data_IF_355389275608
#
_entry.id   IF_355389275608
#
_cell.length_a   1.000
_cell.length_b   1.000
_cell.length_c   1.000
_cell.angle_alpha   90.00
_cell.angle_beta   90.00
_cell.angle_gamma   90.00
#
_symmetry.space_group_name_H-M   'P 1'
#
loop_
_entity.id
_entity.type
_entity.pdbx_description
1 polymer ?
#
# COMPACT_ATOMS: atom_id res chain seq x y z
N UNK A 1 -29.88 30.68 2.71
CA UNK A 1 -28.91 30.77 1.20
C UNK A 1 -27.89 30.18 0.41
N UNK A 2 -28.33 29.26 0.12
CA UNK A 2 -27.38 28.01 -0.30
C UNK A 2 -27.25 27.64 -1.72
N UNK A 3 -26.56 28.42 -2.27
CA UNK A 3 -26.08 27.99 -3.56
C UNK A 3 -25.25 26.13 -3.94
N UNK A 4 -26.06 25.97 -5.19
CA UNK A 4 -25.93 24.90 -5.44
C UNK A 4 -24.54 24.61 -6.08
N UNK A 5 -24.11 23.29 -6.26
CA UNK A 5 -22.75 22.91 -6.71
C UNK A 5 -22.27 23.31 -8.17
N UNK A 6 -21.04 23.75 -8.46
CA UNK A 6 -20.91 24.19 -9.90
C UNK A 6 -19.69 22.76 -10.09
N UNK A 7 -19.55 22.43 -11.61
CA UNK A 7 -18.76 21.34 -11.98
C UNK A 7 -17.55 21.48 -11.95
N UNK A 8 -16.75 20.95 -10.82
CA UNK A 8 -15.45 21.25 -10.76
C UNK A 8 -14.58 21.88 -9.30
N UNK A 9 -16.00 21.27 -7.96
CA UNK A 9 -15.52 21.61 -6.49
C UNK A 9 -14.54 20.00 -6.22
N UNK A 10 -13.01 20.85 -6.27
CA UNK A 10 -11.85 20.29 -5.51
C UNK A 10 -12.52 19.50 -4.25
N UNK A 11 -13.02 18.02 -4.28
CA UNK A 11 -13.18 17.29 -3.18
C UNK A 11 -13.26 18.44 -1.74
N UNK A 12 -13.48 18.79 -0.90
CA UNK A 12 -13.13 19.01 0.42
C UNK A 12 -12.41 18.09 1.12
N UNK A 13 -11.31 18.41 1.14
CA UNK A 13 -10.48 17.09 1.73
C UNK A 13 -10.28 17.09 3.67
N UNK A 14 -11.17 18.31 4.18
CA UNK A 14 -12.00 18.62 5.41
C UNK A 14 -12.46 17.46 5.42
N UNK A 15 -13.39 17.37 4.89
CA UNK A 15 -14.30 16.25 5.10
C UNK A 15 -14.11 14.80 4.76
N UNK A 16 -14.53 14.15 5.83
CA UNK A 16 -14.01 12.53 5.73
C UNK A 16 -14.41 11.64 4.37
N UNK A 17 -15.22 12.35 3.49
CA UNK A 17 -15.81 11.50 2.29
C UNK A 17 -15.00 11.84 0.86
N UNK A 18 -13.89 13.12 1.25
CA UNK A 18 -13.66 13.85 0.37
C UNK A 18 -11.90 12.92 0.75
N UNK A 19 -11.68 12.73 1.66
CA UNK A 19 -10.27 11.90 2.08
C UNK A 19 -10.49 10.82 1.23
N UNK A 20 -11.48 9.88 1.45
CA UNK A 20 -11.57 8.67 0.82
C UNK A 20 -11.20 8.94 -0.90
N UNK A 21 -12.35 9.74 -1.55
CA UNK A 21 -12.08 10.30 -2.70
C UNK A 21 -10.62 10.53 -2.90
N UNK A 22 -9.71 11.32 -2.14
CA UNK A 22 -8.12 11.27 -2.47
C UNK A 22 -7.52 10.08 -2.36
N UNK A 23 -8.12 9.20 -1.34
CA UNK A 23 -7.01 7.99 -1.33
C UNK A 23 -7.19 7.22 -2.11
N UNK A 24 -8.47 6.96 -3.58
CA UNK A 24 -8.83 6.01 -4.28
C UNK A 24 -8.32 7.03 -5.99
N UNK A 25 -8.00 8.54 -6.29
CA UNK A 25 -7.42 8.76 -6.61
C UNK A 25 -5.91 8.72 -6.50
N UNK A 26 -5.22 8.87 -5.71
CA UNK A 26 -3.62 8.08 -5.03
C UNK A 26 -3.66 7.10 -6.07
N UNK A 27 -4.65 5.97 -5.19
CA UNK A 27 -4.27 4.38 -5.55
C UNK A 27 -3.98 4.36 -7.20
N UNK A 28 -4.98 5.16 -8.54
CA UNK A 28 -4.60 5.31 -9.34
C UNK A 28 -3.21 5.66 -10.40
N UNK A 29 -2.90 6.37 -9.40
CA UNK A 29 -1.21 7.55 -9.31
C UNK A 29 -0.05 6.12 -9.06
N UNK A 30 -0.59 5.27 -7.72
CA UNK A 30 0.02 4.02 -7.31
C UNK A 30 0.25 3.04 -8.48
N UNK A 31 -0.36 3.06 -8.90
CA UNK A 31 -0.83 1.60 -10.12
C UNK A 31 0.16 2.33 -11.08
N UNK A 32 -0.12 3.33 -11.34
CA UNK A 32 0.57 3.93 -12.64
C UNK A 32 2.55 3.76 -12.30
N UNK A 33 2.67 4.19 -11.11
CA UNK A 33 4.25 4.22 -10.65
C UNK A 33 4.42 2.68 -10.32
N UNK A 34 3.91 2.29 -9.80
CA UNK A 34 4.25 0.38 -9.99
C UNK A 34 4.55 0.05 -11.45
N UNK A 35 3.51 0.19 -12.47
CA UNK A 35 4.15 -0.02 -14.26
C UNK A 35 4.75 0.88 -14.22
N UNK A 36 5.09 1.72 -14.27
CA UNK A 36 6.50 2.55 -14.47
C UNK A 36 7.59 2.38 -14.42
N UNK A 37 7.82 1.66 -12.96
CA UNK A 37 8.64 1.84 -11.60
C UNK A 37 9.21 0.69 -12.70
N UNK A 38 8.83 -0.38 -12.34
CA UNK A 38 8.90 -1.99 -12.50
C UNK A 38 9.63 -2.26 -13.93
N UNK A 39 8.69 -1.48 -15.08
CA UNK A 39 9.40 -1.25 -16.91
C UNK A 39 10.57 -0.37 -16.57
N UNK A 40 11.07 0.55 -15.87
CA UNK A 40 12.16 1.36 -16.07
C UNK A 40 13.33 0.82 -15.68
N UNK A 41 12.58 0.18 -14.38
CA UNK A 41 13.94 -1.22 -13.50
C UNK A 41 13.86 -2.29 -14.79
N UNK A 42 13.37 -2.86 -14.66
CA UNK A 42 13.88 -4.27 -16.29
C UNK A 42 13.87 -3.69 -17.51
N UNK A 43 13.65 -2.03 -17.96
CA UNK A 43 14.73 -1.77 -18.99
C UNK A 43 15.68 -1.26 -19.18
N UNK A 44 15.72 -0.03 -18.03
CA UNK A 44 16.71 0.76 -18.06
C UNK A 44 18.24 -0.28 -16.83
N UNK A 45 17.68 -0.74 -15.64
CA UNK A 45 18.24 -1.18 -15.16
C UNK A 45 18.78 -2.72 -15.19
N UNK A 46 18.44 -3.20 -15.95
CA UNK A 46 18.43 -4.96 -16.17
C UNK A 46 18.33 -5.68 -15.13
N UNK A 47 17.34 -5.27 -14.22
CA UNK A 47 17.48 -5.74 -13.16
C UNK A 47 16.88 -7.27 -12.57
N UNK A 48 16.97 -8.18 -12.43
CA UNK A 48 16.03 -9.68 -12.21
C UNK A 48 14.99 -9.41 -11.75
N UNK A 49 13.99 -8.87 -12.01
CA UNK A 49 12.63 -8.61 -11.30
C UNK A 49 11.72 -9.84 -11.71
N UNK A 50 10.90 -10.31 -11.05
CA UNK A 50 9.91 -10.69 -11.11
C UNK A 50 8.65 -10.01 -11.49
N UNK A 51 9.03 -10.10 -12.81
CA UNK A 51 7.93 -8.59 -13.69
C UNK A 51 6.72 -8.79 -14.14
N UNK A 52 6.62 -10.11 -14.00
CA UNK A 52 4.79 -10.67 -14.10
C UNK A 52 4.30 -10.66 -13.12
N UNK A 53 4.88 -11.46 -12.10
CA UNK A 53 3.70 -11.23 -10.58
C UNK A 53 4.14 -9.65 -9.84
N UNK A 54 4.53 -9.06 -10.26
CA UNK A 54 5.01 -7.21 -10.25
C UNK A 54 3.32 -6.77 -11.18
N UNK A 55 3.33 -6.99 -12.01
CA UNK A 55 2.14 -6.70 -12.87
C UNK A 55 0.95 -6.95 -12.52
N UNK A 56 1.57 -8.44 -12.44
CA UNK A 56 -0.25 -8.92 -11.79
C UNK A 56 -0.30 -8.05 -10.44
N UNK A 57 0.11 -8.13 -8.96
CA UNK A 57 -0.03 -7.12 -8.08
C UNK A 57 -0.80 -5.68 -8.81
N UNK A 58 -0.13 -5.03 -9.81
CA UNK A 58 -0.24 -3.81 -10.12
C UNK A 58 -1.83 -3.72 -11.03
N UNK A 59 -1.74 -4.92 -11.77
CA UNK A 59 -3.57 -5.39 -11.97
C UNK A 59 -4.49 -5.50 -11.01
N UNK A 60 -4.18 -6.00 -9.90
CA UNK A 60 -5.00 -6.41 -9.20
C UNK A 60 -5.21 -5.15 -8.32
N UNK A 61 -4.07 -4.50 -8.07
CA UNK A 61 -4.36 -3.35 -7.28
C UNK A 61 -5.29 -2.62 -8.05
N UNK A 62 -5.36 -2.23 -9.22
CA UNK A 62 -6.48 -1.68 -9.99
C UNK A 62 -7.19 -2.22 -10.04
N UNK A 63 -7.87 -3.32 -9.95
CA UNK A 63 -9.17 -4.20 -10.04
C UNK A 63 -9.73 -3.42 -8.93
N UNK A 64 -9.25 -3.67 -7.75
CA UNK A 64 -9.95 -3.68 -6.14
C UNK A 64 -9.76 -2.45 -6.11
N UNK A 65 -9.36 -1.20 -6.45
CA UNK A 65 -9.25 0.11 -6.56
C UNK A 65 -10.76 0.87 -7.39
N UNK A 66 -10.83 -0.45 -8.98
CA UNK A 66 -11.65 0.44 -9.83
C UNK A 66 -13.65 -0.74 -8.86
N UNK A 67 -13.06 -1.43 -8.05
CA UNK A 67 -13.96 -1.91 -7.04
C UNK A 67 -14.69 -1.15 -6.31
N UNK A 68 -13.32 -0.17 -5.32
CA UNK A 68 -13.86 0.76 -4.27
C UNK A 68 -14.53 1.78 -5.00
N UNK A 69 -14.01 2.80 -6.20
CA UNK A 69 -14.23 3.70 -6.80
C UNK A 69 -15.98 3.31 -7.49
N UNK A 70 -16.67 2.26 -7.51
CA UNK A 70 -18.15 1.89 -8.07
C UNK A 70 -18.74 1.54 -6.76
N UNK A 71 -18.18 0.99 -5.62
CA UNK A 71 -18.67 0.83 -4.37
C UNK A 71 -18.81 2.22 -3.30
N UNK A 72 -17.54 3.20 -3.44
CA UNK A 72 -17.83 4.72 -2.91
C UNK A 72 -19.23 5.34 -3.37
N UNK A 73 -19.08 5.11 -5.27
CA UNK A 73 -20.23 6.00 -5.76
C UNK A 73 -21.75 4.95 -5.80
N UNK A 74 -21.32 4.24 -5.76
CA UNK A 74 -23.11 3.12 -5.46
C UNK A 74 -24.02 3.27 -3.92
N UNK A 75 -22.69 3.39 -2.81
CA UNK A 75 -23.58 3.26 -1.51
C UNK A 75 -22.85 5.07 -1.12
N UNK A 76 -22.92 5.91 -1.91
CA UNK A 76 -22.61 7.01 -1.55
C UNK A 76 -22.29 7.38 -0.45
N UNK A 77 -20.99 6.51 0.11
CA UNK A 77 -20.03 6.67 0.97
C UNK A 77 -19.72 8.18 1.03
N UNK A 78 -19.60 9.20 0.73
CA UNK A 78 -19.25 10.20 1.01
C UNK A 78 -20.04 11.36 1.61
N UNK A 79 -21.61 10.85 1.27
CA UNK A 79 -22.76 11.13 1.95
C UNK A 79 -23.28 10.66 3.06
N UNK A 80 -22.26 9.91 3.50
CA UNK A 80 -22.49 8.88 5.02
C UNK A 80 -22.45 9.98 6.56
N UNK A 81 -23.49 10.64 6.60
CA UNK A 81 -23.94 11.83 7.71
C UNK A 81 -23.40 10.81 9.27
N UNK A 82 -23.53 9.61 9.08
CA UNK A 82 -22.96 8.95 10.47
C UNK A 82 -21.17 8.64 10.29
N UNK A 83 -20.60 8.92 9.53
CA UNK A 83 -19.41 8.72 9.27
C UNK A 83 -18.85 7.35 9.66
N UNK A 84 -19.57 6.09 9.91
CA UNK A 84 -19.03 4.73 9.92
C UNK A 84 -18.84 4.22 9.26
N UNK A 85 -20.02 4.38 7.66
CA UNK A 85 -19.58 3.82 6.40
C UNK A 85 -18.27 4.29 5.66
N UNK A 86 -18.00 5.50 5.81
CA UNK A 86 -15.99 6.13 5.34
C UNK A 86 -15.33 5.70 6.51
N UNK A 87 -15.04 5.15 7.31
CA UNK A 87 -14.63 4.96 8.36
C UNK A 87 -14.11 3.63 8.31
N UNK A 88 -15.27 2.27 8.04
CA UNK A 88 -14.89 1.69 7.02
C UNK A 88 -14.40 1.24 6.36
N UNK A 89 -14.52 1.99 5.24
CA UNK A 89 -14.26 1.89 3.91
C UNK A 89 -12.66 2.42 3.70
N UNK A 90 -12.64 3.54 4.63
CA UNK A 90 -11.08 3.86 4.63
C UNK A 90 -10.36 2.78 5.13
N UNK A 91 -10.59 2.01 6.39
CA UNK A 91 -10.09 1.05 7.25
C UNK A 91 -9.65 -0.18 5.80
N UNK A 92 -10.46 -0.67 5.32
CA UNK A 92 -10.51 -1.57 4.23
C UNK A 92 -9.81 -1.37 3.08
N UNK A 93 -9.82 0.18 2.63
CA UNK A 93 -8.94 0.66 1.40
C UNK A 93 -7.19 0.56 2.10
N UNK A 94 -6.83 1.07 3.14
CA UNK A 94 -5.63 0.59 3.82
C UNK A 94 -5.33 -0.66 4.03
N UNK A 95 -6.08 -0.78 4.34
CA UNK A 95 -5.54 -2.91 5.13
C UNK A 95 -4.94 -3.62 4.00
N UNK A 96 -5.65 -3.11 2.60
CA UNK A 96 -5.28 -3.92 0.97
C UNK A 96 -4.22 -3.10 0.39
N UNK A 97 -4.00 -1.77 0.74
CA UNK A 97 -3.20 -1.11 0.27
C UNK A 97 -2.16 -2.01 0.74
N UNK A 98 -1.67 -1.47 2.68
CA UNK A 98 -0.78 -2.59 3.60
C UNK A 98 -0.81 -4.12 2.40
N UNK A 99 -1.36 -4.85 2.29
CA UNK A 99 -1.16 -5.99 1.59
C UNK A 99 -0.27 -6.01 0.53
N UNK A 100 -1.19 -5.25 -0.29
CA UNK A 100 -0.70 -5.40 -2.13
C UNK A 100 0.72 -4.50 -1.58
N UNK A 101 1.48 -3.52 -1.09
CA UNK A 101 2.93 -3.46 -0.58
C UNK A 101 3.77 -4.17 -0.12
N UNK A 102 2.85 -5.21 0.93
CA UNK A 102 3.68 -6.29 1.34
C UNK A 102 4.09 -6.96 0.41
N UNK A 103 3.17 -7.35 -0.74
CA UNK A 103 2.97 -8.48 -1.57
C UNK A 103 4.52 -8.22 -2.60
N UNK A 104 4.17 -6.49 -2.81
CA UNK A 104 5.00 -5.44 -3.85
C UNK A 104 6.80 -5.75 -3.42
N UNK A 105 7.25 -5.75 -2.31
CA UNK A 105 8.10 -5.55 -1.72
C UNK A 105 8.76 -6.99 -1.63
N UNK A 106 7.88 -8.33 -1.06
CA UNK A 106 8.17 -9.50 -1.17
C UNK A 106 8.74 -10.02 -2.36
N UNK A 107 7.96 -9.69 -3.44
CA UNK A 107 8.33 -10.27 -5.11
C UNK A 107 9.32 -8.95 -5.49
N UNK A 108 9.68 -8.03 -4.98
CA UNK A 108 10.83 -7.14 -5.28
C UNK A 108 11.97 -6.94 -4.76
N UNK A 109 12.30 -8.09 -4.12
CA UNK A 109 13.95 -8.64 -2.84
C UNK A 109 13.56 -8.43 -1.43
N UNK A 110 12.19 -8.55 -0.89
CA UNK A 110 11.72 -8.40 0.07
C UNK A 110 12.76 -7.29 1.01
N UNK A 111 13.13 -7.68 2.33
CA UNK A 111 13.80 -6.85 3.39
C UNK A 111 15.03 -6.12 2.65
N UNK A 112 15.61 -6.89 1.54
CA UNK A 112 16.90 -5.62 1.05
C UNK A 112 16.53 -4.45 0.28
N UNK A 113 15.12 -4.60 -0.25
CA UNK A 113 14.68 -3.66 -0.71
C UNK A 113 14.64 -1.95 -0.32
N UNK A 114 14.92 -1.43 -1.05
CA UNK A 114 15.04 -0.02 -0.26
C UNK A 114 13.76 0.95 0.23
N UNK A 115 12.39 -0.35 -0.76
CA UNK A 115 11.25 0.82 -0.33
C UNK A 115 10.86 0.46 0.36
N UNK A 116 10.79 -0.25 1.63
CA UNK A 116 10.76 -0.98 2.69
C UNK A 116 9.96 0.16 4.02
N UNK A 117 10.68 1.31 3.18
CA UNK A 117 9.93 2.63 4.49
C UNK A 117 8.63 2.67 3.73
N UNK A 118 7.98 2.66 2.64
CA UNK A 118 6.83 2.93 2.38
C UNK A 118 5.81 2.14 3.37
N UNK A 119 5.71 1.49 4.07
CA UNK A 119 5.48 0.92 4.82
C UNK A 119 4.94 1.91 5.91
N UNK A 120 6.10 2.43 6.48
CA UNK A 120 6.11 3.92 7.36
C UNK A 120 4.52 5.56 6.62
N UNK A 121 4.99 5.36 5.50
CA UNK A 121 4.06 6.25 4.79
C UNK A 121 2.27 5.97 5.36
N UNK A 122 2.64 5.16 4.64
CA UNK A 122 0.65 4.14 5.22
C UNK A 122 0.48 4.31 6.34
N UNK A 123 1.45 4.03 7.40
CA UNK A 123 1.13 4.49 8.92
C UNK A 123 0.61 5.57 8.83
N UNK A 124 1.37 6.78 8.81
CA UNK A 124 1.24 7.79 8.88
C UNK A 124 -0.08 8.99 7.96
N UNK A 125 -0.22 7.86 7.14
CA UNK A 125 -1.99 8.49 6.05
C UNK A 125 -2.83 7.74 7.12
N UNK A 126 -2.81 6.48 7.10
CA UNK A 126 -3.54 5.62 8.31
C UNK A 126 -4.38 6.90 9.52
N UNK A 127 -2.79 7.53 10.26
CA UNK A 127 -2.99 8.54 11.77
C UNK A 127 -4.11 9.79 10.92
N UNK A 128 -3.60 10.04 9.79
CA UNK A 128 -4.38 11.30 9.13
C UNK A 128 -5.83 11.44 8.98
N UNK A 129 -6.21 9.74 8.51
CA UNK A 129 -7.73 9.52 7.84
C UNK A 129 -8.48 8.86 9.22
N UNK A 130 -7.94 8.40 10.16
CA UNK A 130 -8.80 7.73 11.38
C UNK A 130 -8.55 7.70 12.51
N UNK A 131 -9.80 7.34 13.20
CA UNK A 131 -9.38 7.80 14.73
C UNK A 131 -8.35 7.18 15.38
N UNK A 132 -7.68 8.00 16.27
CA UNK A 132 -6.60 7.28 17.14
C UNK A 132 -6.40 6.30 17.20
N UNK A 133 -7.42 5.24 17.71
CA UNK A 133 -7.17 3.88 17.88
C UNK A 133 -7.04 2.72 16.36
N UNK A 134 -8.18 3.37 15.62
CA UNK A 134 -8.04 2.77 14.08
C UNK A 134 -6.54 2.91 13.56
N UNK A 135 -5.87 4.21 13.93
CA UNK A 135 -4.65 4.38 12.89
C UNK A 135 -3.53 3.39 14.15
N UNK A 136 -3.68 3.27 15.36
CA UNK A 136 -2.99 2.34 15.88
C UNK A 136 -3.37 0.84 15.72
N UNK A 137 -4.72 0.27 15.29
CA UNK A 137 -4.84 -1.31 14.24
C UNK A 137 -4.39 -0.82 13.32
N UNK A 138 -4.14 0.31 12.71
CA UNK A 138 -3.24 -0.16 11.38
C UNK A 138 -2.17 -0.50 11.36
N UNK A 139 -0.90 0.59 12.43
CA UNK A 139 0.08 0.67 12.62
C UNK A 139 0.07 -0.99 13.05
N UNK A 140 -0.46 -1.62 14.01
CA UNK A 140 -0.01 -2.75 14.82
C UNK A 140 -0.19 -3.86 13.03
N UNK A 141 -0.96 -3.70 12.14
CA UNK A 141 -1.49 -5.01 11.18
C UNK A 141 0.08 -4.65 10.27
N UNK A 142 0.46 -3.39 10.17
CA UNK A 142 1.65 -3.40 9.33
C UNK A 142 2.70 -3.50 9.77
N UNK A 143 3.34 -3.59 11.12
CA UNK A 143 3.91 -4.39 11.87
C UNK A 143 3.96 -5.84 11.72
N UNK A 144 3.02 -6.19 12.10
CA UNK A 144 2.66 -7.66 11.69
C UNK A 144 2.97 -8.07 10.22
N UNK A 145 2.15 -7.31 9.70
CA UNK A 145 2.29 -7.85 7.72
C UNK A 145 4.21 -7.93 7.73
N UNK A 146 4.83 -6.41 8.15
CA UNK A 146 6.30 -6.05 7.98
C UNK A 146 6.96 -7.39 8.71
N UNK A 147 6.91 -7.68 9.87
CA UNK A 147 7.69 -8.61 10.84
C UNK A 147 7.40 -10.36 10.14
N UNK A 148 5.80 -10.22 9.47
CA UNK A 148 5.36 -11.56 9.19
C UNK A 148 6.40 -11.70 8.14
N UNK A 149 6.02 -11.10 7.18
CA UNK A 149 7.18 -11.37 6.07
C UNK A 149 8.80 -11.24 6.55
N UNK A 150 9.64 -10.78 7.05
CA UNK A 150 10.65 -10.67 7.80
C UNK A 150 11.02 -12.22 8.31
N UNK A 151 10.24 -12.35 8.75
CA UNK A 151 10.19 -14.00 9.91
C UNK A 151 10.32 -15.06 8.97
N UNK A 152 8.99 -15.35 7.50
CA UNK A 152 8.57 -15.94 7.07
C UNK A 152 9.83 -16.05 6.04
N UNK A 153 10.47 -15.46 5.68
CA UNK A 153 11.47 -14.94 4.34
C UNK A 153 12.79 -15.54 5.53
N UNK A 154 13.13 -15.29 6.63
CA UNK A 154 13.91 -15.37 7.26
C UNK A 154 14.09 -17.44 7.64
N UNK A 155 13.24 -17.98 7.90
CA UNK A 155 12.53 -19.12 8.14
C UNK A 155 12.17 -20.28 7.59
N UNK A 156 12.56 -19.25 5.87
CA UNK A 156 12.27 -20.01 4.41
C UNK A 156 10.87 -20.76 4.29
N UNK A 157 10.08 -20.55 4.83
CA UNK A 157 8.62 -20.81 4.44
C UNK A 157 8.17 -20.34 3.67
N UNK A 158 8.80 -18.83 3.09
CA UNK A 158 8.33 -18.31 2.24
C UNK A 158 9.42 -17.97 1.04
N UNK A 159 9.77 -18.68 -0.35
CA UNK A 159 10.38 -18.54 -1.11
C UNK A 159 11.44 -17.04 -0.94
N UNK A 160 12.63 -16.64 -0.46
CA UNK A 160 13.04 -15.07 -0.49
C UNK A 160 13.39 -15.27 -2.14
N UNK A 161 13.20 -13.90 -2.26
CA UNK A 161 13.55 -14.04 -4.17
C UNK A 161 14.28 -13.03 -4.05
N UNK A 162 15.60 -13.24 -3.86
CA UNK A 162 16.34 -11.92 -4.17
C UNK A 162 16.90 -11.59 -5.27
N UNK A 163 17.01 -10.08 -5.30
CA UNK A 163 17.20 -9.16 -6.70
C UNK A 163 18.95 -9.11 -6.75
N UNK A 164 19.10 -9.95 -7.61
CA UNK A 164 20.99 -9.71 -7.98
C UNK A 164 21.68 -8.25 -8.33
N UNK A 165 21.81 -7.23 -7.54
CA UNK A 165 22.21 -6.23 -8.16
C UNK A 165 21.85 -4.85 -6.86
N UNK A 166 20.70 -5.46 -6.16
CA UNK A 166 20.76 -4.39 -5.27
C UNK A 166 21.00 -4.86 -3.55
N UNK A 167 21.45 -5.90 -3.26
CA UNK A 167 22.42 -5.69 -2.32
C UNK A 167 23.21 -7.11 -2.62
N UNK A 168 24.42 -7.06 -1.69
CA UNK A 168 25.60 -8.32 -1.75
C UNK A 168 24.79 -9.73 -1.19
N UNK A 169 25.19 -10.49 -2.19
CA UNK A 169 24.72 -12.18 -2.01
C UNK A 169 24.09 -12.38 -0.49
N UNK A 170 23.24 -12.84 0.37
CA UNK A 170 23.48 -13.33 2.03
C UNK A 170 23.04 -12.23 3.14
N UNK A 171 22.69 -11.21 2.76
CA UNK A 171 22.30 -10.86 3.92
C UNK A 171 20.57 -11.06 4.59
N UNK A 172 20.09 -11.39 3.38
CA UNK A 172 18.56 -12.57 4.16
C UNK A 172 18.81 -13.18 5.30
N UNK A 173 19.94 -13.72 5.53
CA UNK A 173 20.38 -15.09 5.82
C UNK A 173 21.07 -14.61 7.43
N UNK A 174 21.50 -13.12 7.29
CA UNK A 174 22.43 -12.56 8.92
C UNK A 174 21.29 -12.45 9.89
N UNK A 175 21.51 -13.06 10.86
CA UNK A 175 20.11 -12.75 11.79
C UNK A 175 20.61 -11.81 12.92
N UNK A 176 21.76 -11.23 12.57
CA UNK A 176 22.09 -9.45 12.71
C UNK A 176 21.08 -8.51 12.04
N UNK A 177 21.24 -8.94 10.77
CA UNK A 177 20.69 -7.81 10.10
C UNK A 177 18.94 -7.84 10.02
N UNK A 178 18.55 -9.41 10.30
CA UNK A 178 17.36 -9.64 10.57
C UNK A 178 16.86 -8.94 12.16
N UNK A 179 17.32 -9.59 12.55
CA UNK A 179 17.77 -8.52 14.54
C UNK A 179 17.19 -7.15 14.43
N UNK A 180 18.57 -6.36 13.72
CA UNK A 180 18.66 -4.87 13.20
C UNK A 180 17.34 -4.43 12.86
N UNK A 181 16.59 -5.23 11.77
CA UNK A 181 15.78 -4.64 11.22
C UNK A 181 14.32 -4.92 11.79
N UNK A 182 14.45 -5.88 13.15
CA UNK A 182 13.10 -6.12 13.29
C UNK A 182 13.15 -5.27 14.93
N UNK A 183 14.24 -5.21 15.49
CA UNK A 183 13.99 -4.71 16.68
C UNK A 183 13.93 -2.96 17.02
#
# INVERSE_FOLDING_TARGET
MATPGGPGVIPDVSSLGGRVWWLVRLRWLAVLAVFGIVTVAWQLFHVQLQVRELYLIGFLLALVNAIFYVACRALRIAEDRGGTRVKIFANLQITTDLLALAALIHYSGGVENPFAFYFIFHIIVSGTLLSPVEAWLQALVAILLFCGMVTLEGAGVITHHHVPGLAPVGFYRNSVFLLATVA
#
